data_IF_040924222570
#
_entry.id   IF_040924222570
#
_cell.length_a   1.000
_cell.length_b   1.000
_cell.length_c   1.000
_cell.angle_alpha   90.00
_cell.angle_beta   90.00
_cell.angle_gamma   90.00
#
_symmetry.space_group_name_H-M   'P 1'
#
loop_
_entity.id
_entity.type
_entity.pdbx_description
1 polymer ?
#
# COMPACT_ATOMS: atom_id res chain seq x y z
N UNK A 1 42.99 3.09 6.21
CA UNK A 1 42.32 1.98 5.29
C UNK A 1 41.75 1.39 6.79
N UNK A 2 40.49 0.83 7.07
CA UNK A 2 39.65 0.41 7.89
C UNK A 2 39.42 -1.56 7.50
N UNK A 3 40.43 -1.92 8.17
CA UNK A 3 40.19 -3.35 7.80
C UNK A 3 38.60 -3.81 8.38
N UNK A 4 37.68 -4.49 7.54
CA UNK A 4 36.36 -4.32 7.35
C UNK A 4 36.64 -5.91 8.65
N UNK A 5 35.92 -5.87 9.62
CA UNK A 5 35.68 -6.99 10.72
C UNK A 5 35.34 -7.75 10.08
N UNK A 6 35.59 -8.85 10.48
CA UNK A 6 34.93 -10.34 10.52
C UNK A 6 33.60 -11.05 10.48
N UNK A 7 32.88 -10.04 11.01
CA UNK A 7 31.33 -9.94 11.52
C UNK A 7 30.87 -9.72 9.53
N UNK A 8 31.66 -8.62 9.02
CA UNK A 8 30.86 -8.37 7.92
C UNK A 8 31.06 -9.27 6.80
N UNK A 9 32.24 -10.13 6.74
CA UNK A 9 32.92 -11.22 6.00
C UNK A 9 32.06 -12.36 5.97
N UNK A 10 31.97 -12.50 7.34
CA UNK A 10 30.86 -13.70 7.82
C UNK A 10 29.11 -13.72 7.06
N UNK A 11 28.77 -12.25 7.01
CA UNK A 11 27.18 -11.63 7.03
C UNK A 11 27.22 -11.88 5.21
N UNK A 12 28.63 -11.52 4.69
CA UNK A 12 28.97 -11.68 3.52
C UNK A 12 28.91 -13.11 2.55
N UNK A 13 29.25 -14.26 3.28
CA UNK A 13 29.41 -15.04 2.76
C UNK A 13 27.89 -16.19 3.01
N UNK A 14 27.03 -15.86 4.04
CA UNK A 14 26.13 -16.17 4.43
C UNK A 14 24.85 -16.01 3.44
N UNK A 15 24.83 -14.52 2.75
CA UNK A 15 24.36 -14.00 1.61
C UNK A 15 24.64 -14.70 0.07
N UNK A 16 26.30 -15.49 -0.31
CA UNK A 16 26.76 -15.81 -0.73
C UNK A 16 26.21 -17.16 -0.73
N UNK A 17 26.20 -18.46 -0.01
CA UNK A 17 25.98 -19.48 0.11
C UNK A 17 24.17 -19.56 -0.10
N UNK A 18 23.14 -18.38 0.64
CA UNK A 18 22.05 -18.59 0.62
C UNK A 18 21.29 -18.20 -1.11
N UNK A 19 22.26 -17.17 -1.89
CA UNK A 19 21.98 -16.99 -3.21
C UNK A 19 21.96 -18.64 -4.36
N UNK A 20 22.07 -19.87 -3.99
CA UNK A 20 22.42 -20.72 -4.64
C UNK A 20 20.30 -21.67 -4.76
N UNK A 21 19.88 -20.49 -3.94
CA UNK A 21 18.11 -20.85 -3.78
C UNK A 21 17.70 -19.74 -3.72
N UNK A 22 16.07 -19.82 -4.19
CA UNK A 22 15.36 -18.16 -3.99
C UNK A 22 15.24 -18.27 -2.58
N UNK A 23 15.75 -16.98 -1.71
CA UNK A 23 15.84 -16.39 -0.90
C UNK A 23 15.01 -15.44 -1.15
N UNK A 24 13.54 -15.04 -0.25
CA UNK A 24 12.81 -14.26 -0.43
C UNK A 24 12.68 -13.21 0.85
N UNK A 25 12.99 -13.81 1.83
CA UNK A 25 13.06 -12.98 3.28
C UNK A 25 14.16 -13.07 3.79
N UNK A 26 14.76 -12.49 4.60
CA UNK A 26 16.22 -12.71 5.51
C UNK A 26 15.75 -11.38 6.66
N UNK A 27 15.42 -11.98 7.79
CA UNK A 27 15.67 -11.22 9.07
C UNK A 27 16.55 -11.88 10.38
N UNK A 28 17.09 -11.03 11.13
CA UNK A 28 18.19 -11.46 11.79
C UNK A 28 18.19 -10.55 13.27
N UNK A 29 18.77 -10.63 14.45
CA UNK A 29 19.37 -10.17 15.76
C UNK A 29 20.19 -10.58 15.99
N UNK A 30 21.75 -9.70 16.09
CA UNK A 30 22.87 -10.18 16.57
C UNK A 30 22.69 -9.71 18.29
N UNK A 31 23.25 -10.97 19.11
CA UNK A 31 23.30 -11.09 20.21
C UNK A 31 24.92 -11.11 20.85
N UNK A 32 25.31 -10.09 21.18
CA UNK A 32 27.37 -10.78 21.56
C UNK A 32 27.62 -11.09 19.80
N UNK A 33 28.25 -12.36 20.01
CA UNK A 33 29.12 -13.24 19.09
C UNK A 33 28.13 -13.88 18.03
N UNK A 34 26.91 -13.67 18.44
CA UNK A 34 25.96 -14.57 17.87
C UNK A 34 24.59 -14.14 16.82
N UNK A 35 24.82 -14.15 15.38
CA UNK A 35 23.01 -13.68 14.86
C UNK A 35 22.52 -14.62 15.15
N UNK A 36 21.10 -14.36 14.81
CA UNK A 36 20.07 -15.31 14.92
C UNK A 36 19.08 -15.19 14.04
N UNK A 37 18.86 -15.37 12.90
CA UNK A 37 18.12 -15.29 11.70
C UNK A 37 16.83 -16.37 11.28
N UNK A 38 16.26 -16.08 10.83
CA UNK A 38 14.89 -16.70 10.02
C UNK A 38 14.97 -16.07 8.39
N UNK A 39 15.23 -16.58 7.50
CA UNK A 39 14.58 -16.60 5.70
C UNK A 39 13.58 -17.79 5.54
N UNK A 40 13.21 -17.20 4.20
CA UNK A 40 12.15 -18.13 3.12
C UNK A 40 12.88 -18.85 2.42
N UNK A 41 13.13 -19.91 2.11
CA UNK A 41 13.60 -20.60 1.35
C UNK A 41 12.53 -21.68 0.56
N UNK A 42 12.10 -21.85 -0.60
CA UNK A 42 10.97 -22.57 -1.04
C UNK A 42 9.64 -22.28 -0.55
N UNK A 43 9.09 -20.98 -0.08
CA UNK A 43 7.78 -21.09 0.47
C UNK A 43 7.99 -21.71 2.31
N UNK A 44 9.64 -22.48 2.40
CA UNK A 44 9.47 -23.04 3.99
C UNK A 44 10.07 -21.59 4.72
N UNK A 45 9.75 -21.30 6.25
CA UNK A 45 10.33 -20.87 7.00
C UNK A 45 11.53 -21.42 7.86
N UNK A 46 12.97 -20.76 7.57
CA UNK A 46 13.98 -21.70 8.00
C UNK A 46 14.80 -20.45 8.99
N UNK A 47 15.12 -21.25 10.22
CA UNK A 47 16.03 -20.63 11.56
C UNK A 47 17.67 -20.61 11.22
N UNK A 48 18.20 -19.81 11.56
CA UNK A 48 19.50 -20.28 11.61
C UNK A 48 20.00 -19.57 12.89
N UNK A 49 20.99 -19.92 13.11
CA UNK A 49 22.14 -19.22 13.93
C UNK A 49 23.79 -19.22 13.51
N UNK A 50 24.57 -18.34 13.38
CA UNK A 50 25.48 -17.88 13.11
C UNK A 50 26.24 -17.38 14.35
N UNK A 51 27.62 -18.53 15.02
CA UNK A 51 28.45 -18.12 15.70
C UNK A 51 29.60 -17.94 15.05
N UNK A 52 30.50 -17.04 14.92
CA UNK A 52 31.60 -16.46 14.35
C UNK A 52 31.22 -16.82 12.58
N UNK A 53 32.10 -18.41 12.40
CA UNK A 53 31.78 -18.18 10.89
C UNK A 53 31.22 -19.93 10.70
N UNK A 54 30.92 -19.97 11.91
CA UNK A 54 30.06 -21.68 11.90
C UNK A 54 27.77 -20.93 11.84
N UNK A 55 28.10 -21.90 10.58
CA UNK A 55 26.09 -21.90 10.33
C UNK A 55 25.55 -23.10 10.99
N UNK A 56 24.45 -22.74 11.78
CA UNK A 56 24.06 -23.99 11.97
C UNK A 56 22.36 -23.63 11.65
N UNK A 57 21.40 -24.53 11.19
CA UNK A 57 20.08 -24.75 11.39
C UNK A 57 19.41 -25.15 12.25
N UNK A 58 18.71 -24.38 12.73
CA UNK A 58 17.66 -24.91 13.85
C UNK A 58 16.42 -25.35 13.59
N UNK A 59 16.66 -26.91 14.12
CA UNK A 59 15.15 -27.45 14.06
C UNK A 59 14.37 -27.47 14.72
N UNK A 60 12.69 -27.11 14.04
CA UNK A 60 11.68 -27.44 15.54
C UNK A 60 11.51 -26.17 16.13
N UNK A 61 11.61 -24.82 16.04
CA UNK A 61 10.75 -23.54 16.52
C UNK A 61 9.50 -23.69 16.01
N UNK A 62 8.32 -24.09 15.91
CA UNK A 62 7.43 -24.50 15.09
C UNK A 62 6.74 -23.14 15.44
N UNK A 63 6.01 -23.15 13.85
CA UNK A 63 4.82 -22.29 14.06
C UNK A 63 4.22 -21.52 14.85
N UNK A 64 4.03 -20.65 15.36
CA UNK A 64 3.56 -19.85 16.08
C UNK A 64 1.61 -19.52 15.32
N UNK A 65 1.18 -20.81 14.99
CA UNK A 65 -0.24 -20.63 14.39
C UNK A 65 -0.91 -19.52 15.51
N UNK A 66 -1.59 -18.63 14.71
CA UNK A 66 -2.60 -17.77 15.22
C UNK A 66 -3.72 -18.93 15.56
N UNK A 67 -4.00 -19.20 16.93
CA UNK A 67 -5.17 -20.16 16.94
C UNK A 67 -6.27 -19.81 16.21
N UNK A 68 -7.13 -19.82 15.85
CA UNK A 68 -8.54 -19.90 15.25
C UNK A 68 -9.16 -19.75 15.91
N UNK A 69 -9.96 -18.60 16.67
CA UNK A 69 -11.37 -18.36 17.51
C UNK A 69 -12.63 -19.50 17.65
N UNK A 70 -12.79 -20.33 18.55
CA UNK A 70 -13.62 -21.45 18.52
C UNK A 70 -14.21 -21.03 17.56
N UNK A 71 -15.08 -22.26 16.93
CA UNK A 71 -16.06 -22.68 15.83
C UNK A 71 -17.41 -22.02 16.21
N UNK A 72 -17.93 -22.18 18.05
CA UNK A 72 -18.78 -21.97 18.47
C UNK A 72 -18.93 -20.17 18.38
N UNK A 73 -18.20 -19.23 17.97
CA UNK A 73 -18.22 -18.18 17.81
C UNK A 73 -18.97 -17.50 16.63
N UNK A 74 -17.91 -18.80 15.38
CA UNK A 74 -18.43 -18.16 14.24
C UNK A 74 -19.56 -18.15 13.50
N UNK A 75 -20.25 -19.51 13.88
CA UNK A 75 -21.32 -19.71 13.81
C UNK A 75 -22.88 -18.26 13.30
N UNK A 76 -22.80 -17.35 14.83
CA UNK A 76 -23.16 -15.91 14.59
C UNK A 76 -22.99 -15.44 14.00
N UNK A 77 -22.24 -15.15 12.75
CA UNK A 77 -22.15 -14.34 11.24
C UNK A 77 -23.12 -14.44 10.32
N UNK A 78 -23.78 -15.57 9.53
CA UNK A 78 -24.09 -16.14 9.19
C UNK A 78 -25.73 -15.10 8.76
N UNK A 79 -25.38 -13.77 7.78
CA UNK A 79 -26.88 -12.48 8.08
C UNK A 79 -27.59 -13.63 7.15
N UNK A 80 -27.53 -14.26 6.30
CA UNK A 80 -28.22 -15.34 5.34
C UNK A 80 -27.76 -16.50 5.10
N UNK A 81 -28.65 -17.62 5.36
CA UNK A 81 -28.01 -19.13 4.94
C UNK A 81 -27.98 -19.50 6.95
N UNK A 82 -27.31 -21.11 6.72
CA UNK A 82 -27.14 -22.21 7.87
C UNK A 82 -25.20 -21.96 7.56
N UNK A 83 -24.44 -22.37 8.60
CA UNK A 83 -23.31 -22.30 8.46
C UNK A 83 -23.03 -23.93 8.36
N UNK A 84 -21.77 -24.37 7.68
CA UNK A 84 -21.45 -25.37 7.26
C UNK A 84 -19.61 -25.81 7.05
N UNK A 85 -19.24 -26.36 8.58
CA UNK A 85 -17.94 -25.96 8.38
C UNK A 85 -17.10 -24.31 8.61
N UNK A 86 -16.45 -24.19 7.70
CA UNK A 86 -15.28 -22.37 8.01
C UNK A 86 -16.31 -21.42 6.81
N UNK A 87 -17.88 -21.63 6.36
CA UNK A 87 -18.51 -20.94 5.08
C UNK A 87 -20.52 -20.98 5.49
N UNK A 88 -21.01 -19.51 5.42
CA UNK A 88 -22.31 -20.17 5.01
C UNK A 88 -23.24 -20.33 3.99
N UNK A 89 -24.19 -21.52 3.90
CA UNK A 89 -24.42 -22.08 2.82
C UNK A 89 -25.95 -21.83 2.67
N UNK A 90 -26.33 -21.72 1.72
CA UNK A 90 -28.13 -21.40 1.59
C UNK A 90 -28.90 -22.32 1.83
N UNK A 91 -29.79 -21.85 2.61
CA UNK A 91 -31.06 -22.60 3.83
C UNK A 91 -31.61 -23.94 2.81
N UNK A 92 -31.59 -23.88 1.27
CA UNK A 92 -31.42 -25.18 1.09
C UNK A 92 -31.21 -26.24 0.35
N UNK A 93 -29.75 -26.24 1.06
CA UNK A 93 -28.55 -26.86 0.41
C UNK A 93 -28.40 -28.06 1.99
N UNK A 94 -28.01 -29.17 2.05
CA UNK A 94 -27.59 -29.68 2.73
C UNK A 94 -25.76 -29.61 3.25
N UNK A 95 -25.61 -29.39 4.01
CA UNK A 95 -24.49 -29.35 4.59
C UNK A 95 -23.41 -30.77 4.63
N UNK A 96 -22.50 -30.93 3.76
CA UNK A 96 -21.95 -32.39 3.70
C UNK A 96 -20.50 -32.25 4.48
N UNK A 97 -20.37 -31.69 5.44
CA UNK A 97 -19.62 -31.39 6.73
C UNK A 97 -20.35 -31.34 8.38
N UNK A 98 -20.25 -32.44 8.81
CA UNK A 98 -20.93 -33.25 9.75
C UNK A 98 -20.37 -32.34 11.15
N UNK A 99 -21.28 -31.39 11.07
CA UNK A 99 -21.78 -30.74 12.67
C UNK A 99 -21.05 -31.45 13.76
N UNK A 100 -20.62 -31.06 15.01
CA UNK A 100 -20.70 -31.36 16.00
C UNK A 100 -21.80 -31.48 16.73
N UNK A 101 -22.41 -32.37 17.47
CA UNK A 101 -23.56 -32.31 18.39
C UNK A 101 -23.98 -31.36 19.21
N UNK A 102 -22.68 -30.20 19.22
CA UNK A 102 -23.30 -28.99 20.51
C UNK A 102 -23.57 -27.92 19.28
N UNK A 103 -23.91 -28.24 17.74
CA UNK A 103 -24.39 -27.40 17.20
C UNK A 103 -25.97 -26.60 16.75
N UNK A 104 -26.97 -27.74 17.33
CA UNK A 104 -27.69 -28.12 16.83
C UNK A 104 -29.04 -27.54 17.49
N UNK A 105 -28.57 -26.32 18.82
CA UNK A 105 -29.50 -25.53 19.78
C UNK A 105 -29.72 -24.09 19.11
N UNK A 106 -30.02 -24.08 18.49
CA UNK A 106 -30.32 -22.04 18.52
C UNK A 106 -30.75 -21.41 16.68
N UNK A 107 -31.71 -21.71 16.16
CA UNK A 107 -32.42 -20.88 15.43
C UNK A 107 -34.04 -20.78 15.25
N UNK A 108 -34.42 -20.26 16.12
CA UNK A 108 -35.82 -19.84 15.35
C UNK A 108 -35.98 -18.10 16.06
N UNK A 109 -37.16 -17.37 15.44
CA UNK A 109 -37.44 -16.02 15.69
C UNK A 109 -36.56 -14.82 14.71
N UNK A 110 -36.92 -13.95 13.95
CA UNK A 110 -38.42 -13.78 13.25
C UNK A 110 -37.86 -12.52 12.54
N UNK A 111 -38.96 -12.50 11.49
CA UNK A 111 -38.90 -11.71 10.05
C UNK A 111 -39.59 -10.64 10.55
N UNK A 112 -39.42 -9.10 10.02
CA UNK A 112 -40.54 -8.33 9.58
C UNK A 112 -39.75 -7.40 8.94
N UNK A 113 -40.14 -6.35 7.78
CA UNK A 113 -39.52 -5.18 7.13
C UNK A 113 -40.94 -4.15 7.07
N UNK A 114 -39.83 -2.99 7.48
CA UNK A 114 -40.74 -1.93 7.29
C UNK A 114 -41.45 -0.93 6.14
N UNK A 115 -42.54 -0.70 6.47
CA UNK A 115 -42.68 0.29 4.88
C UNK A 115 -42.39 1.65 4.62
N UNK A 116 -42.27 1.98 3.66
CA UNK A 116 -41.62 3.39 3.34
C UNK A 116 -42.39 4.13 3.19
N UNK A 117 -42.59 5.66 4.01
CA UNK A 117 -43.68 7.05 3.55
C UNK A 117 -42.87 7.62 2.69
N UNK A 118 -43.96 8.09 2.07
CA UNK A 118 -43.85 8.98 0.56
C UNK A 118 -43.43 10.11 0.82
N UNK A 119 -42.38 10.54 -0.38
CA UNK A 119 -42.12 11.93 -0.59
C UNK A 119 -42.58 13.06 -0.94
N UNK A 120 -42.66 14.63 -0.41
CA UNK A 120 -43.07 15.53 -1.12
C UNK A 120 -42.16 16.15 -1.83
N UNK A 121 -43.01 16.80 -3.11
CA UNK A 121 -42.45 17.60 -4.05
C UNK A 121 -41.74 19.19 -3.51
N UNK A 122 -40.76 20.14 -3.87
CA UNK A 122 -41.02 21.31 -3.71
C UNK A 122 -41.27 21.75 -5.47
N UNK A 123 -41.32 23.17 -5.08
CA UNK A 123 -41.87 24.66 -6.16
C UNK A 123 -41.17 24.74 -7.25
N UNK A 124 -41.83 24.76 -9.12
CA UNK A 124 -40.89 25.42 -9.54
C UNK A 124 -40.56 26.68 -9.10
N UNK A 125 -39.76 27.92 -8.99
CA UNK A 125 -39.76 29.10 -9.03
C UNK A 125 -39.27 29.77 -10.05
N UNK A 126 -38.87 30.90 -11.24
CA UNK A 126 -38.74 30.80 -12.32
C UNK A 126 -37.72 31.69 -11.99
N UNK A 127 -36.62 31.98 -12.47
CA UNK A 127 -35.50 32.91 -12.86
C UNK A 127 -35.10 33.00 -14.24
N UNK A 128 -35.48 34.86 -14.07
CA UNK A 128 -35.11 35.50 -15.75
C UNK A 128 -33.74 35.30 -16.36
N UNK A 129 -33.33 34.99 -17.20
CA UNK A 129 -31.61 34.92 -18.13
C UNK A 129 -31.89 36.75 -18.36
N UNK A 130 -30.16 36.92 -17.49
CA UNK A 130 -29.60 37.79 -18.12
C UNK A 130 -28.35 37.58 -18.71
N UNK A 131 -28.60 38.36 -20.10
CA UNK A 131 -27.15 37.62 -20.98
C UNK A 131 -25.86 38.77 -20.62
N UNK A 132 -24.84 37.42 -20.06
CA UNK A 132 -23.30 37.36 -19.45
C UNK A 132 -22.63 37.54 -20.42
N UNK A 133 -21.81 38.73 -21.04
CA UNK A 133 -20.56 38.73 -22.27
C UNK A 133 -20.14 37.19 -21.98
N UNK A 134 -19.25 36.95 -23.25
CA UNK A 134 -18.50 35.63 -23.04
C UNK A 134 -16.62 35.64 -22.05
N UNK A 135 -16.94 34.72 -21.31
CA UNK A 135 -16.09 34.01 -20.02
C UNK A 135 -14.89 33.68 -21.31
N UNK A 136 -14.23 34.60 -20.39
CA UNK A 136 -12.30 33.98 -20.72
C UNK A 136 -12.11 32.54 -20.86
N UNK A 137 -11.75 31.82 -22.06
CA UNK A 137 -11.55 30.54 -22.13
C UNK A 137 -10.84 29.80 -20.96
N UNK A 138 -11.49 29.03 -20.13
CA UNK A 138 -10.98 28.47 -19.12
C UNK A 138 -10.21 27.35 -19.34
N UNK A 139 -8.92 28.12 -18.37
CA UNK A 139 -7.56 27.67 -18.41
C UNK A 139 -7.77 26.39 -18.22
N UNK A 140 -7.67 25.13 -17.77
CA UNK A 140 -7.58 23.60 -17.48
C UNK A 140 -6.64 23.68 -16.38
N UNK A 141 -7.75 23.50 -15.40
CA UNK A 141 -6.29 23.60 -13.89
C UNK A 141 -5.63 22.30 -14.27
N UNK A 142 -4.23 22.20 -13.93
CA UNK A 142 -3.81 21.18 -13.00
C UNK A 142 -4.21 19.71 -12.69
N UNK A 143 -5.45 20.27 -12.21
CA UNK A 143 -6.46 19.39 -10.90
C UNK A 143 -7.19 18.60 -12.10
N UNK A 144 -7.95 19.41 -13.25
CA UNK A 144 -8.96 18.68 -13.90
C UNK A 144 -8.34 17.66 -15.50
N UNK A 145 -6.63 18.50 -15.70
CA UNK A 145 -6.24 17.75 -16.35
C UNK A 145 -5.48 16.16 -15.13
N UNK A 146 -5.15 16.10 -14.21
CA UNK A 146 -5.03 14.91 -13.48
C UNK A 146 -6.50 14.56 -12.78
N UNK A 147 -7.95 14.77 -12.76
CA UNK A 147 -8.74 14.36 -13.32
C UNK A 147 -9.04 13.52 -14.52
N UNK A 148 -8.96 14.09 -15.29
CA UNK A 148 -9.01 13.56 -16.79
C UNK A 148 -8.10 11.81 -17.20
N UNK A 149 -6.68 12.27 -16.80
CA UNK A 149 -5.16 11.47 -16.48
C UNK A 149 -6.07 10.28 -15.36
N UNK A 150 -6.50 10.39 -14.16
CA UNK A 150 -6.89 9.27 -13.37
C UNK A 150 -8.50 8.51 -14.34
N UNK A 151 -8.80 9.88 -14.91
CA UNK A 151 -9.89 8.91 -15.21
C UNK A 151 -9.92 7.49 -16.65
N UNK A 152 -8.40 8.40 -17.33
CA UNK A 152 -7.70 7.43 -18.29
C UNK A 152 -6.98 6.28 -18.23
N UNK A 153 -6.33 6.33 -16.32
CA UNK A 153 -5.92 5.63 -16.09
C UNK A 153 -6.79 4.77 -15.42
N UNK A 154 -7.72 4.72 -14.57
CA UNK A 154 -8.46 3.94 -13.50
C UNK A 154 -9.80 3.66 -14.96
N UNK A 155 -10.15 4.22 -15.55
CA UNK A 155 -11.27 3.91 -16.60
C UNK A 155 -10.92 2.30 -17.00
N UNK A 156 -9.65 2.02 -17.97
CA UNK A 156 -9.49 0.68 -18.22
C UNK A 156 -9.25 -0.32 -17.50
N UNK A 157 -8.61 0.07 -16.38
CA UNK A 157 -8.91 -0.93 -15.15
C UNK A 157 -9.81 -1.11 -14.47
N UNK A 158 -10.81 0.12 -14.48
CA UNK A 158 -11.65 -0.85 -13.63
C UNK A 158 -13.25 -1.29 -15.01
N UNK A 159 -12.71 -0.86 -15.84
CA UNK A 159 -13.74 -1.88 -17.14
C UNK A 159 -12.93 -2.66 -17.70
N UNK A 160 -11.85 -3.16 -17.31
CA UNK A 160 -10.90 -4.42 -18.08
C UNK A 160 -10.47 -4.16 -19.11
N UNK A 161 -10.55 -2.91 -19.92
CA UNK A 161 -9.62 -2.54 -21.35
C UNK A 161 -8.56 -3.04 -21.28
N UNK A 162 -8.15 -4.50 -21.32
CA UNK A 162 -6.72 -4.65 -20.56
C UNK A 162 -5.96 -4.28 -21.64
N UNK A 163 -6.65 -4.13 -23.46
CA UNK A 163 -5.67 -3.61 -24.71
C UNK A 163 -4.97 -2.17 -24.15
N UNK A 164 -6.30 -1.38 -23.71
CA UNK A 164 -5.45 -0.14 -23.12
C UNK A 164 -4.82 0.50 -21.72
N UNK A 165 -5.06 -1.02 -21.18
CA UNK A 165 -3.81 -0.73 -20.26
C UNK A 165 -2.37 -1.19 -20.50
N UNK A 166 -2.61 -2.43 -21.12
CA UNK A 166 -1.13 -2.93 -21.77
C UNK A 166 -0.41 -1.43 -22.38
N UNK A 167 -1.40 -0.96 -23.43
CA UNK A 167 -0.80 0.42 -23.93
C UNK A 167 -0.49 1.59 -22.87
N UNK A 168 -1.23 1.82 -22.42
CA UNK A 168 -0.59 3.14 -20.94
C UNK A 168 0.26 2.68 -20.20
N UNK A 169 0.36 1.59 -20.00
CA UNK A 169 1.01 1.33 -18.68
C UNK A 169 2.84 0.90 -19.62
N UNK A 170 2.58 0.38 -20.72
CA UNK A 170 3.74 0.65 -21.85
C UNK A 170 4.37 1.63 -21.86
N UNK A 171 3.44 2.63 -21.94
CA UNK A 171 4.06 4.14 -22.16
C UNK A 171 4.78 4.61 -21.05
N UNK A 172 3.91 4.52 -19.97
CA UNK A 172 4.62 5.11 -18.20
C UNK A 172 5.97 4.08 -18.32
N UNK A 173 6.19 3.20 -18.61
CA UNK A 173 7.61 2.66 -18.52
C UNK A 173 8.19 2.80 -19.32
N UNK A 174 8.09 3.08 -20.69
CA UNK A 174 9.56 3.96 -21.62
C UNK A 174 9.51 5.28 -21.03
N UNK A 175 8.70 6.19 -20.83
CA UNK A 175 9.05 7.42 -20.45
C UNK A 175 9.54 7.46 -19.50
N UNK A 176 8.95 6.39 -17.77
CA UNK A 176 10.20 6.43 -16.79
C UNK A 176 11.77 5.52 -17.16
N UNK A 177 11.63 5.39 -18.01
CA UNK A 177 13.01 4.78 -18.65
C UNK A 177 13.64 6.04 -19.45
N UNK A 178 13.23 6.33 -20.11
CA UNK A 178 13.71 7.46 -20.81
C UNK A 178 14.16 8.27 -20.04
N UNK A 179 12.97 9.18 -19.13
CA UNK A 179 13.88 10.15 -18.30
C UNK A 179 14.43 9.90 -17.03
N UNK A 180 14.83 8.16 -16.44
CA UNK A 180 16.12 7.84 -15.72
C UNK A 180 17.33 7.66 -16.95
N UNK A 181 17.34 7.79 -17.95
CA UNK A 181 18.45 7.50 -18.92
C UNK A 181 18.93 9.11 -19.19
N UNK A 182 18.05 9.87 -19.64
CA UNK A 182 18.07 11.38 -19.36
C UNK A 182 19.00 11.96 -18.14
N UNK A 183 18.44 11.37 -17.07
CA UNK A 183 18.85 11.98 -15.77
C UNK A 183 19.88 11.31 -15.19
N UNK A 184 20.47 10.11 -15.57
CA UNK A 184 21.56 9.47 -15.26
C UNK A 184 22.89 10.19 -15.99
N UNK A 185 23.15 11.46 -16.31
CA UNK A 185 24.13 12.45 -16.17
C UNK A 185 24.46 12.59 -14.91
N UNK A 186 23.59 12.54 -13.85
CA UNK A 186 23.29 12.89 -12.50
C UNK A 186 22.45 12.08 -11.53
N UNK A 187 21.66 11.05 -12.12
CA UNK A 187 20.88 9.83 -11.48
C UNK A 187 21.16 8.16 -10.93
N UNK A 188 22.46 8.28 -11.16
CA UNK A 188 23.18 7.20 -11.36
C UNK A 188 22.92 6.90 -9.49
N UNK A 189 23.36 7.90 -8.53
CA UNK A 189 22.43 7.94 -6.94
C UNK A 189 21.18 7.32 -6.80
N UNK A 190 20.15 8.15 -7.28
CA UNK A 190 18.72 8.68 -6.86
C UNK A 190 18.19 7.05 -7.78
N UNK A 191 18.53 6.17 -8.46
CA UNK A 191 17.97 5.36 -9.23
C UNK A 191 18.39 3.82 -9.18
N UNK A 192 19.16 3.56 -8.37
CA UNK A 192 20.32 2.55 -8.17
C UNK A 192 20.77 1.57 -9.54
N UNK A 193 20.88 2.33 -10.81
CA UNK A 193 21.01 2.12 -12.00
C UNK A 193 22.38 2.50 -12.16
N UNK A 194 23.53 1.75 -12.29
CA UNK A 194 24.82 2.24 -12.49
C UNK A 194 25.07 2.32 -14.07
N UNK A 195 26.00 2.77 -14.87
CA UNK A 195 26.19 2.64 -16.62
C UNK A 195 26.34 1.90 -16.85
N UNK A 196 26.10 0.72 -16.15
CA UNK A 196 26.82 -0.94 -16.95
C UNK A 196 25.14 -1.42 -17.11
N UNK A 197 23.63 -0.99 -16.45
CA UNK A 197 22.94 -1.81 -16.34
C UNK A 197 23.27 -2.63 -14.74
N UNK A 198 23.90 -2.89 -14.17
CA UNK A 198 24.13 -3.43 -12.70
C UNK A 198 23.51 -2.54 -11.86
N UNK A 199 22.70 -3.28 -10.97
CA UNK A 199 22.39 -2.48 -9.57
C UNK A 199 23.57 -2.72 -9.00
N UNK A 200 24.46 -2.03 -8.53
CA UNK A 200 25.27 -1.88 -7.18
C UNK A 200 25.15 -0.59 -6.18
N UNK A 201 25.78 -1.04 -5.29
CA UNK A 201 25.54 0.31 -3.56
C UNK A 201 24.16 0.40 -3.33
N UNK A 202 24.70 -0.43 -2.23
CA UNK A 202 24.09 -0.10 -0.59
C UNK A 202 23.34 1.13 -0.23
N UNK A 203 21.84 1.68 -1.06
CA UNK A 203 21.18 2.73 -0.80
C UNK A 203 19.84 1.59 0.15
N UNK A 204 19.91 1.67 1.33
CA UNK A 204 18.69 1.01 2.21
C UNK A 204 17.66 0.96 1.52
N UNK A 205 16.96 -0.13 0.85
CA UNK A 205 16.00 0.48 0.11
C UNK A 205 14.60 0.90 0.47
N UNK A 206 14.55 1.58 1.64
CA UNK A 206 13.67 2.59 2.45
C UNK A 206 14.16 4.36 1.58
N UNK A 207 15.01 4.34 1.30
CA UNK A 207 15.50 5.74 0.90
C UNK A 207 15.38 5.71 -0.62
N UNK A 208 15.58 5.16 -1.48
CA UNK A 208 14.67 4.83 -2.73
C UNK A 208 12.97 5.55 -3.18
N UNK A 209 13.17 6.32 -4.24
CA UNK A 209 11.80 6.80 -4.16
C UNK A 209 11.93 5.91 -5.70
N UNK A 210 10.22 5.22 -5.61
CA UNK A 210 10.06 4.29 -6.56
C UNK A 210 9.50 5.38 -8.05
N UNK A 211 10.20 5.14 -9.19
CA UNK A 211 10.00 5.78 -10.37
C UNK A 211 8.88 6.02 -10.47
N UNK A 212 8.22 4.53 -10.87
CA UNK A 212 7.25 4.44 -11.59
C UNK A 212 6.11 4.94 -10.83
N UNK A 213 5.75 5.00 -9.50
CA UNK A 213 5.19 5.53 -8.35
C UNK A 213 4.77 7.20 -8.55
N UNK A 214 6.47 7.38 -8.36
CA UNK A 214 6.72 8.91 -8.61
C UNK A 214 5.94 9.92 -10.03
N UNK A 215 6.39 8.69 -10.93
CA UNK A 215 5.26 9.49 -11.92
C UNK A 215 4.11 9.15 -12.17
N UNK A 216 3.15 8.53 -12.04
CA UNK A 216 1.98 7.89 -11.64
C UNK A 216 1.41 8.82 -10.72
N UNK A 217 2.25 9.27 -9.44
CA UNK A 217 1.18 10.49 -8.98
C UNK A 217 1.72 11.80 -9.39
N UNK A 218 2.64 11.98 -10.03
CA UNK A 218 2.92 13.34 -11.05
C UNK A 218 1.49 13.50 -11.94
N UNK A 219 1.66 12.16 -12.62
CA UNK A 219 0.23 12.12 -13.44
C UNK A 219 -1.46 12.64 -12.71
N UNK A 220 -1.21 11.81 -12.22
CA UNK A 220 -3.01 11.65 -11.18
C UNK A 220 -2.71 12.95 -10.20
N UNK A 221 -1.50 13.76 -9.82
CA UNK A 221 -1.64 14.74 -9.18
C UNK A 221 -1.94 14.28 -7.67
N UNK A 222 -1.28 13.03 -7.17
CA UNK A 222 -1.23 12.36 -5.90
C UNK A 222 -0.09 13.24 -5.04
N UNK A 223 1.07 13.39 -6.17
CA UNK A 223 2.31 14.48 -5.93
C UNK A 223 1.92 15.60 -4.91
N UNK A 224 0.58 16.11 -5.30
CA UNK A 224 0.49 17.95 -4.95
C UNK A 224 0.52 18.01 -3.52
N UNK A 225 0.96 19.32 -2.92
CA UNK A 225 0.92 19.28 -1.52
C UNK A 225 -0.27 19.18 -0.85
N UNK A 226 0.25 18.55 0.31
CA UNK A 226 -0.94 18.63 1.77
C UNK A 226 -1.66 19.79 1.73
N UNK A 227 -2.73 19.84 3.00
CA UNK A 227 -3.14 20.98 3.48
C UNK A 227 -2.21 21.44 4.56
N UNK A 228 -1.70 22.19 5.16
CA UNK A 228 -0.86 22.67 6.46
C UNK A 228 -2.12 23.57 7.03
N UNK A 229 -2.22 22.79 8.53
CA UNK A 229 -3.25 23.59 9.68
C UNK A 229 -2.59 23.56 10.84
N UNK A 230 -2.97 24.23 11.61
CA UNK A 230 -2.63 24.54 13.08
C UNK A 230 -3.03 23.19 13.97
N UNK A 231 -2.48 23.01 15.29
CA UNK A 231 -2.42 22.03 16.28
C UNK A 231 -4.07 21.85 16.58
N UNK A 232 -5.14 23.17 16.74
CA UNK A 232 -6.18 23.30 16.98
C UNK A 232 -7.27 22.51 15.58
N UNK A 233 -7.17 22.61 14.59
CA UNK A 233 -7.69 22.22 13.21
C UNK A 233 -7.73 20.63 13.31
N UNK A 234 -6.22 20.12 13.72
CA UNK A 234 -5.86 18.44 13.56
C UNK A 234 -6.94 18.24 15.30
N UNK A 235 -6.73 18.94 16.35
CA UNK A 235 -7.36 18.64 17.29
C UNK A 235 -9.17 18.52 17.13
N UNK A 236 -9.37 19.04 15.97
CA UNK A 236 -11.09 19.32 16.16
C UNK A 236 -10.90 18.08 15.14
N UNK A 237 -10.58 17.58 14.21
CA UNK A 237 -10.72 16.63 13.09
C UNK A 237 -10.87 15.31 14.37
N UNK A 238 -9.87 15.26 15.46
CA UNK A 238 -10.28 14.07 16.29
C UNK A 238 -10.91 14.40 16.98
N UNK A 239 -11.75 15.27 17.73
CA UNK A 239 -13.01 15.67 18.31
C UNK A 239 -13.99 15.12 17.54
N UNK A 240 -13.74 15.13 16.22
CA UNK A 240 -15.18 14.83 15.24
C UNK A 240 -14.76 13.11 15.18
N UNK A 241 -13.73 13.01 15.75
CA UNK A 241 -13.41 11.42 15.25
C UNK A 241 -12.73 11.33 14.04
N UNK A 242 -12.52 11.97 13.18
CA UNK A 242 -11.52 11.60 12.20
C UNK A 242 -10.03 10.48 12.63
N UNK A 243 -10.04 9.89 11.55
CA UNK A 243 -8.70 9.03 11.67
C UNK A 243 -7.40 9.96 11.66
N UNK A 244 -6.57 9.99 12.80
CA UNK A 244 -5.44 10.55 13.21
C UNK A 244 -3.98 9.30 12.65
N UNK A 245 -3.20 10.07 11.98
CA UNK A 245 -2.18 9.29 12.00
C UNK A 245 -0.95 9.99 12.16
N UNK A 246 0.32 9.39 12.61
CA UNK A 246 1.61 9.55 13.07
C UNK A 246 2.02 8.98 11.96
N UNK A 247 3.32 9.62 11.25
CA UNK A 247 4.35 9.21 10.92
C UNK A 247 6.42 10.13 11.38
N UNK A 248 7.19 9.24 11.44
CA UNK A 248 8.21 9.48 12.18
C UNK A 248 9.03 9.77 10.39
N UNK A 249 9.90 10.16 10.54
CA UNK A 249 10.63 10.16 8.59
C UNK A 249 12.27 10.37 8.97
N UNK A 250 12.71 10.39 10.01
CA UNK A 250 14.11 10.07 10.67
C UNK A 250 14.40 10.25 11.96
N UNK A 251 15.85 9.25 12.19
CA UNK A 251 16.49 9.12 13.71
C UNK A 251 17.16 10.37 14.22
N UNK A 252 17.38 11.45 13.40
CA UNK A 252 18.17 12.70 13.54
C UNK A 252 16.70 13.79 13.32
N UNK A 253 17.28 14.58 14.14
CA UNK A 253 16.08 15.93 14.34
C UNK A 253 16.26 16.62 12.83
N UNK A 254 17.33 17.09 12.63
CA UNK A 254 18.41 17.63 11.71
C UNK A 254 17.19 17.14 10.60
N UNK A 255 17.21 15.88 9.90
CA UNK A 255 16.97 15.23 8.75
C UNK A 255 15.59 14.62 8.83
N UNK A 256 14.71 14.65 10.21
CA UNK A 256 13.15 14.95 10.46
C UNK A 256 12.79 16.02 10.09
N UNK A 257 13.47 17.24 10.40
CA UNK A 257 12.86 18.69 9.96
C UNK A 257 12.65 18.64 8.15
N UNK A 258 13.99 18.95 7.84
CA UNK A 258 14.34 18.25 6.38
C UNK A 258 13.22 17.44 5.43
N UNK A 259 12.99 16.27 5.87
CA UNK A 259 11.72 15.05 5.46
C UNK A 259 10.64 15.89 5.71
N UNK A 260 10.14 17.00 6.89
CA UNK A 260 9.10 16.65 7.05
C UNK A 260 8.47 18.12 6.64
N UNK A 261 9.51 19.17 6.22
CA UNK A 261 9.38 20.28 5.27
C UNK A 261 9.17 20.30 4.24
N UNK A 262 10.03 18.83 3.07
CA UNK A 262 9.87 18.58 2.12
C UNK A 262 8.36 17.66 1.93
N UNK A 263 8.13 16.95 3.16
CA UNK A 263 6.60 16.79 3.09
C UNK A 263 5.16 17.73 3.04
N UNK A 264 5.77 18.42 3.70
CA UNK A 264 4.41 20.02 3.71
C UNK A 264 4.67 20.95 2.33
N UNK A 265 5.71 21.10 1.97
CA UNK A 265 6.26 22.53 1.00
C UNK A 265 7.11 22.20 -0.26
N UNK A 266 7.69 20.75 -0.12
CA UNK A 266 8.63 20.12 -1.48
C UNK A 266 8.16 19.17 -2.41
N UNK A 267 9.12 18.56 -2.72
CA UNK A 267 8.45 17.63 -3.96
C UNK A 267 7.79 16.01 -3.34
N UNK A 268 7.26 15.10 -3.72
CA UNK A 268 6.59 14.40 -3.68
C UNK A 268 7.88 13.32 -3.26
N UNK A 269 8.29 12.60 -2.26
CA UNK A 269 8.92 11.22 -1.66
C UNK A 269 7.61 10.52 -2.17
N UNK A 270 7.63 9.04 -3.46
CA UNK A 270 7.10 8.16 -3.25
C UNK A 270 7.49 7.52 -2.86
N UNK A 271 7.98 6.43 -1.72
CA UNK A 271 8.63 5.79 -1.27
C UNK A 271 8.44 4.19 -1.91
N UNK A 272 9.73 3.66 -1.80
CA UNK A 272 9.44 2.08 -1.70
C UNK A 272 9.17 1.85 -0.11
N UNK A 273 7.89 0.70 0.11
CA UNK A 273 7.96 0.22 1.30
C UNK A 273 7.48 -1.48 1.70
N UNK A 274 7.76 -2.07 2.28
CA UNK A 274 8.20 -3.24 2.64
C UNK A 274 6.38 -3.89 2.44
N UNK A 275 5.42 -3.37 2.72
CA UNK A 275 3.82 -3.77 2.44
C UNK A 275 3.46 -2.96 1.22
N UNK A 276 3.88 -2.56 -0.06
CA UNK A 276 4.07 -1.81 -1.07
C UNK A 276 4.37 -0.75 -1.00
N UNK A 277 4.21 0.26 -2.01
CA UNK A 277 4.34 1.22 -2.41
C UNK A 277 3.35 2.83 -1.91
N UNK A 278 4.59 3.47 -1.34
CA UNK A 278 3.93 4.85 -0.77
C UNK A 278 3.91 5.13 0.46
N UNK A 279 3.55 6.34 0.90
CA UNK A 279 3.88 7.04 2.48
C UNK A 279 2.91 5.90 3.75
N UNK A 280 3.79 5.21 4.29
CA UNK A 280 3.68 4.37 5.61
C UNK A 280 3.78 5.69 6.85
N UNK A 281 2.22 5.43 7.35
CA UNK A 281 2.16 6.01 8.77
C UNK A 281 1.22 5.12 9.68
N UNK A 282 1.43 5.39 10.70
CA UNK A 282 0.91 4.56 11.44
C UNK A 282 -0.60 5.87 12.32
N UNK A 283 -1.64 4.87 11.74
CA UNK A 283 -2.76 5.25 11.94
C UNK A 283 -3.87 4.99 13.44
N UNK A 284 -4.51 5.75 13.92
CA UNK A 284 -5.33 5.06 15.46
C UNK A 284 -6.02 4.40 14.84
N UNK A 285 -6.12 3.03 15.54
CA UNK A 285 -7.51 2.30 15.16
C UNK A 285 -9.10 2.91 15.52
N UNK A 286 -8.83 3.14 16.57
CA UNK A 286 -10.12 3.99 16.97
C UNK A 286 -9.98 5.73 17.40
N UNK A 287 -11.22 6.12 17.95
CA UNK A 287 -11.38 7.67 18.27
C UNK A 287 -10.75 7.47 20.19
N UNK A 288 -10.46 6.72 20.50
CA UNK A 288 -10.35 6.76 22.02
C UNK A 288 -8.06 7.08 22.23
N UNK A 289 -8.09 7.86 22.87
CA UNK A 289 -6.77 8.46 23.48
C UNK A 289 -5.70 7.16 23.48
N UNK A 290 -6.17 5.86 23.59
CA UNK A 290 -5.25 5.00 23.83
C UNK A 290 -4.98 4.40 22.55
N UNK A 291 -6.07 4.47 22.12
CA UNK A 291 -5.41 3.88 20.46
C UNK A 291 -4.82 4.86 19.58
N UNK A 292 -4.66 6.26 20.15
CA UNK A 292 -3.60 7.37 19.62
C UNK A 292 -2.65 7.43 20.17
N UNK A 293 -2.46 6.96 21.62
CA UNK A 293 -1.16 7.12 22.20
C UNK A 293 -0.63 5.63 21.38
N UNK A 294 -1.29 4.63 21.54
CA UNK A 294 -0.11 3.26 20.77
C UNK A 294 0.41 3.94 19.09
N UNK A 295 -0.61 4.59 18.40
CA UNK A 295 -0.04 4.97 17.01
C UNK A 295 1.19 5.70 17.07
N UNK A 296 1.24 6.82 18.03
CA UNK A 296 2.22 7.69 18.09
C UNK A 296 3.31 7.30 18.32
N UNK A 297 3.18 6.16 19.56
CA UNK A 297 4.12 5.29 20.37
C UNK A 297 4.82 4.23 18.70
N UNK A 298 4.04 4.04 18.12
CA UNK A 298 4.78 2.64 17.05
C UNK A 298 5.45 3.94 16.12
N UNK A 299 5.09 5.16 15.61
CA UNK A 299 5.68 5.68 15.36
C UNK A 299 7.11 6.82 16.06
N UNK A 300 7.14 6.42 16.91
CA UNK A 300 7.95 7.21 17.89
C UNK A 300 9.50 6.42 17.60
N UNK A 301 9.78 4.85 17.60
CA UNK A 301 11.05 5.12 17.46
C UNK A 301 11.62 4.83 15.99
N UNK A 302 10.98 5.42 15.41
CA UNK A 302 11.73 5.49 13.97
C UNK A 302 12.19 6.81 13.31
N UNK A 303 11.99 7.52 15.24
CA UNK A 303 12.93 9.08 14.47
C UNK A 303 12.70 10.07 15.73
N UNK A 304 13.52 11.22 15.56
CA UNK A 304 13.83 12.15 16.45
C UNK A 304 12.49 13.23 16.51
N UNK A 305 11.33 12.99 15.72
CA UNK A 305 9.83 13.81 15.87
C UNK A 305 8.87 12.82 15.09
N UNK A 306 7.78 13.35 15.15
CA UNK A 306 6.70 12.58 14.87
C UNK A 306 5.63 13.33 13.81
N UNK A 307 5.13 13.38 12.57
CA UNK A 307 4.50 13.81 11.97
C UNK A 307 3.72 13.58 11.93
N UNK A 308 2.07 14.83 12.31
CA UNK A 308 0.61 14.18 12.79
C UNK A 308 -0.43 14.74 11.42
N UNK A 309 -1.02 14.01 11.22
CA UNK A 309 -2.02 14.44 10.38
C UNK A 309 -3.42 13.73 10.65
N UNK A 310 -4.45 14.10 9.33
CA UNK A 310 -5.84 13.00 9.43
C UNK A 310 -6.23 13.06 7.64
N UNK A 311 -6.58 12.46 7.61
CA UNK A 311 -6.94 12.47 5.74
C UNK A 311 -8.55 13.53 5.60
N UNK A 312 -8.90 13.99 4.61
CA UNK A 312 -9.33 15.17 4.35
C UNK A 312 -10.82 14.22 3.90
N UNK A 313 -12.02 15.32 4.29
CA UNK A 313 -13.51 14.42 4.10
C UNK A 313 -13.34 14.18 2.36
N UNK A 314 -13.62 12.79 1.97
CA UNK A 314 -14.16 12.43 0.82
C UNK A 314 -12.86 11.76 0.27
N UNK A 315 -11.65 11.32 1.21
CA UNK A 315 -11.14 10.53 1.27
C UNK A 315 -11.10 8.83 0.65
N UNK A 316 -11.18 8.10 -0.50
CA UNK A 316 -11.02 6.91 -0.39
C UNK A 316 -10.21 6.12 0.15
N UNK A 317 -10.45 5.49 1.45
CA UNK A 317 -9.74 4.77 2.04
C UNK A 317 -10.41 3.03 1.69
N UNK A 318 -9.02 2.30 1.44
CA UNK A 318 -9.50 0.70 1.11
C UNK A 318 -8.97 -0.22 2.49
N UNK A 319 -9.75 -1.09 2.51
CA UNK A 319 -8.45 -2.33 3.58
C UNK A 319 -7.66 -2.81 2.77
N UNK A 320 -6.55 -3.12 3.56
CA UNK A 320 -5.76 -4.28 2.79
C UNK A 320 -5.74 -5.59 2.24
N UNK A 321 -7.02 -6.33 2.86
CA UNK A 321 -8.08 -7.19 2.29
C UNK A 321 -8.63 -7.30 1.16
N UNK A 322 -9.18 -5.79 0.94
CA UNK A 322 -10.16 -5.71 -0.27
C UNK A 322 -8.93 -5.21 -1.81
N UNK A 323 -7.64 -4.28 -1.30
CA UNK A 323 -6.88 -4.08 -2.08
C UNK A 323 -5.86 -5.22 -2.55
N UNK A 324 -6.17 -6.50 -1.19
CA UNK A 324 -5.25 -7.52 -1.92
C UNK A 324 -6.01 -8.33 -2.85
N UNK A 325 -7.57 -8.63 -2.72
CA UNK A 325 -8.56 -9.20 -3.12
C UNK A 325 -8.71 -8.68 -4.65
N UNK A 326 -8.83 -7.09 -4.98
CA UNK A 326 -9.13 -6.52 -6.06
C UNK A 326 -7.64 -6.93 -6.71
N UNK A 327 -6.21 -6.14 -6.48
CA UNK A 327 -5.53 -6.39 -6.98
C UNK A 327 -5.21 -8.11 -7.27
N UNK A 328 -5.60 -8.99 -6.96
CA UNK A 328 -5.35 -10.77 -7.36
C UNK A 328 -6.44 -10.53 -8.32
N UNK A 329 -7.60 -10.03 -8.31
CA UNK A 329 -8.95 -10.80 -9.17
C UNK A 329 -8.02 -9.94 -10.59
N UNK A 330 -7.58 -8.56 -10.47
CA UNK A 330 -6.77 -8.17 -11.61
C UNK A 330 -6.14 -8.87 -12.04
N UNK A 331 -4.98 -9.01 -11.41
CA UNK A 331 -3.79 -9.93 -11.74
C UNK A 331 -4.54 -10.93 -12.45
N UNK A 332 -5.14 -11.98 -12.12
CA UNK A 332 -5.84 -12.97 -13.06
C UNK A 332 -6.74 -13.23 -14.24
N UNK A 333 -7.10 -11.64 -14.05
CA UNK A 333 -7.94 -11.33 -15.28
C UNK A 333 -7.12 -10.99 -16.70
N UNK A 334 -6.24 -9.87 -16.14
CA UNK A 334 -5.14 -9.78 -16.87
C UNK A 334 -4.31 -11.09 -17.73
N UNK A 335 -3.62 -11.84 -16.69
CA UNK A 335 -2.98 -12.81 -17.12
C UNK A 335 -3.83 -13.92 -18.25
N UNK A 336 -5.43 -14.27 -17.89
CA UNK A 336 -6.32 -14.73 -18.81
C UNK A 336 -6.15 -14.61 -20.22
N UNK A 337 -6.58 -13.19 -20.18
CA UNK A 337 -6.63 -12.21 -21.44
C UNK A 337 -5.22 -12.33 -22.04
N UNK A 338 -4.20 -11.95 -21.26
CA UNK A 338 -2.60 -11.91 -22.43
C UNK A 338 -2.09 -13.28 -22.66
N UNK A 339 -2.91 -14.31 -22.18
CA UNK A 339 -2.41 -15.70 -22.88
C UNK A 339 -3.33 -16.06 -23.96
N UNK A 340 -4.64 -15.56 -24.11
CA UNK A 340 -5.57 -15.29 -25.14
C UNK A 340 -4.86 -14.80 -26.10
N UNK A 341 -4.47 -13.15 -26.02
CA UNK A 341 -3.97 -12.42 -27.13
C UNK A 341 -2.46 -13.29 -27.72
N UNK A 342 -1.85 -13.57 -26.66
CA UNK A 342 -0.57 -14.22 -27.33
C UNK A 342 -0.70 -15.28 -27.84
N UNK A 343 -1.73 -15.92 -27.78
CA UNK A 343 -2.29 -17.50 -29.06
C UNK A 343 -2.84 -17.22 -29.97
N UNK A 344 -3.08 -15.86 -30.41
CA UNK A 344 -3.10 -15.30 -32.03
C UNK A 344 -1.59 -14.65 -32.66
N UNK A 345 -0.70 -14.77 -31.93
CA UNK A 345 0.44 -13.92 -32.26
C UNK A 345 1.71 -14.99 -32.69
N UNK A 346 2.10 -15.06 -33.52
CA UNK A 346 3.46 -15.46 -33.50
C UNK A 346 4.77 -15.20 -34.14
N UNK A 347 6.26 -15.49 -34.04
CA UNK A 347 7.12 -14.69 -34.11
C UNK A 347 7.74 -13.62 -33.15
N UNK A 348 7.94 -12.31 -34.50
CA UNK A 348 8.31 -11.17 -33.50
C UNK A 348 7.34 -10.60 -32.90
N UNK A 349 6.00 -10.54 -33.67
CA UNK A 349 4.77 -10.38 -32.57
C UNK A 349 4.73 -10.42 -31.66
N UNK A 350 4.75 -11.92 -31.33
CA UNK A 350 4.31 -12.51 -29.91
C UNK A 350 5.79 -11.97 -29.11
N UNK A 351 6.97 -11.95 -29.56
CA UNK A 351 8.21 -11.55 -28.73
C UNK A 351 7.31 -9.33 -28.09
N UNK A 352 6.91 -8.69 -28.89
CA UNK A 352 7.12 -7.44 -28.26
C UNK A 352 5.83 -7.57 -27.58
N UNK A 353 4.71 -8.03 -27.85
CA UNK A 353 3.89 -8.70 -26.83
C UNK A 353 3.61 -9.16 -25.57
N UNK A 354 4.66 -10.18 -25.26
CA UNK A 354 4.96 -10.33 -23.80
C UNK A 354 5.69 -9.71 -23.54
N UNK A 355 6.91 -8.69 -23.91
CA UNK A 355 8.32 -7.59 -23.51
C UNK A 355 6.97 -6.61 -22.64
N UNK A 356 5.70 -6.47 -23.57
CA UNK A 356 5.18 -5.14 -23.59
C UNK A 356 4.50 -5.35 -22.45
N UNK A 357 3.40 -6.72 -22.08
CA UNK A 357 2.78 -7.38 -20.82
C UNK A 357 3.60 -7.51 -20.08
N UNK A 358 5.14 -7.68 -20.23
CA UNK A 358 5.74 -7.68 -18.52
C UNK A 358 6.67 -6.47 -18.14
N UNK A 359 5.88 -5.37 -18.97
CA UNK A 359 6.48 -4.16 -18.60
C UNK A 359 5.40 -3.71 -18.38
N UNK A 360 4.02 -3.82 -18.38
CA UNK A 360 2.87 -3.51 -17.63
C UNK A 360 2.69 -3.52 -16.61
N UNK A 361 3.04 -5.22 -16.45
CA UNK A 361 2.69 -6.27 -15.12
C UNK A 361 3.59 -5.16 -14.23
N UNK A 362 5.02 -4.60 -14.46
CA UNK A 362 5.80 -4.11 -13.11
C UNK A 362 5.56 -2.77 -12.90
N UNK A 363 4.54 -1.89 -13.92
CA UNK A 363 3.89 -0.70 -13.82
C UNK A 363 3.10 -0.99 -12.98
N UNK A 364 1.59 -1.82 -12.68
CA UNK A 364 0.29 -2.17 -12.17
C UNK A 364 0.85 -2.14 -11.19
N UNK A 365 1.25 -3.52 -10.77
CA UNK A 365 1.89 -3.93 -9.59
C UNK A 365 3.05 -4.29 -8.82
N UNK A 366 4.29 -3.84 -9.32
CA UNK A 366 5.54 -3.91 -9.20
C UNK A 366 5.81 -5.33 -8.25
N UNK A 367 7.20 -4.85 -7.93
CA UNK A 367 8.22 -6.02 -7.28
C UNK A 367 7.74 -7.15 -6.11
N UNK A 368 7.04 -6.28 -5.53
CA UNK A 368 6.60 -6.98 -4.12
C UNK A 368 4.53 -7.32 -3.38
N UNK A 369 4.29 -7.91 -5.20
CA UNK A 369 3.18 -8.41 -4.80
C UNK A 369 2.11 -7.78 -4.36
N UNK A 370 0.81 -8.03 -4.07
CA UNK A 370 -0.45 -7.55 -3.42
C UNK A 370 -0.04 -7.24 -2.11
N UNK A 371 -1.11 -6.24 -1.49
CA UNK A 371 -1.12 -4.78 -2.07
C UNK A 371 -0.57 -4.16 -2.84
N UNK A 372 -0.61 -3.30 -3.86
CA UNK A 372 0.19 -2.63 -4.56
C UNK A 372 -0.27 -1.38 -4.53
N UNK A 373 0.58 -0.40 -4.06
CA UNK A 373 0.30 1.08 -3.96
C UNK A 373 0.29 1.56 -5.41
N UNK A 374 1.11 1.07 -6.40
CA UNK A 374 0.88 1.69 -7.57
C UNK A 374 -0.76 1.12 -8.36
N UNK A 375 -1.15 -0.01 -7.71
CA UNK A 375 -2.39 -0.73 -8.80
C UNK A 375 -3.67 0.32 -7.25
N UNK A 376 -3.26 0.23 -6.07
CA UNK A 376 -4.13 1.65 -5.62
C UNK A 376 -4.54 2.84 -5.94
N UNK A 377 -3.27 3.53 -6.52
CA UNK A 377 -3.09 5.07 -7.18
C UNK A 377 -3.70 4.94 -8.37
N UNK A 378 -3.91 3.80 -9.28
CA UNK A 378 -4.06 3.41 -10.60
C UNK A 378 -5.66 3.47 -10.71
N UNK A 379 -6.54 2.58 -9.24
CA UNK A 379 -8.01 2.52 -8.79
C UNK A 379 -8.43 4.12 -8.25
N UNK A 380 -7.67 4.85 -8.14
CA UNK A 380 -8.00 6.02 -7.45
C UNK A 380 -8.20 5.94 -6.17
N UNK A 381 -7.27 5.31 -5.18
CA UNK A 381 -7.05 5.57 -3.67
C UNK A 381 -6.78 6.18 -2.78
N UNK A 382 -6.88 6.91 -2.06
CA UNK A 382 -6.26 7.85 -1.38
C UNK A 382 -5.27 7.51 -0.15
N UNK A 383 -5.90 6.52 0.28
CA UNK A 383 -4.83 5.36 1.27
C UNK A 383 -5.38 3.68 1.08
N UNK A 384 -4.51 2.79 1.79
CA UNK A 384 -4.80 1.67 2.01
C UNK A 384 -4.77 1.32 3.71
N UNK A 385 -5.86 1.01 4.05
CA UNK A 385 -5.52 0.67 5.98
C UNK A 385 -5.19 -0.84 5.85
N UNK A 386 -3.71 -0.72 6.55
CA UNK A 386 -3.17 -1.97 6.84
C UNK A 386 -3.28 -2.60 7.96
N UNK A 387 -5.09 -2.72 8.43
CA UNK A 387 -5.35 -2.95 9.73
C UNK A 387 -5.53 -4.31 9.42
N UNK A 388 -4.45 -5.27 10.81
CA UNK A 388 -4.82 -7.13 10.28
C UNK A 388 -3.94 -7.76 9.41
N UNK A 389 -3.11 -6.74 8.79
CA UNK A 389 -1.90 -7.77 7.51
C UNK A 389 -0.69 -7.81 8.51
N UNK A 390 -0.22 -6.29 9.27
CA UNK A 390 1.38 -6.85 9.77
C UNK A 390 1.04 -6.17 11.01
N UNK A 391 1.87 -6.60 12.18
CA UNK A 391 1.46 -6.45 13.34
C UNK A 391 0.24 -6.46 14.09
N UNK A 392 0.50 -6.06 15.04
CA UNK A 392 -0.86 -5.29 15.97
C UNK A 392 -1.11 -4.36 15.60
N UNK A 393 -0.36 -3.80 14.03
CA UNK A 393 -0.30 -2.30 13.98
C UNK A 393 -1.59 -1.15 13.13
N UNK A 394 -2.38 -0.44 13.70
CA UNK A 394 -2.23 0.84 13.53
C UNK A 394 -1.71 1.24 12.07
N UNK A 395 -1.62 0.35 11.15
CA UNK A 395 -0.74 1.27 9.63
C UNK A 395 -1.62 1.59 8.25
N UNK A 396 -1.37 2.66 7.85
CA UNK A 396 -1.69 2.76 6.51
C UNK A 396 -0.93 3.64 5.83
N UNK A 397 -1.20 2.98 4.33
CA UNK A 397 -0.20 3.44 3.16
C UNK A 397 -0.88 4.24 2.81
N UNK A 398 -0.16 6.07 2.86
CA UNK A 398 -1.36 6.70 2.03
C UNK A 398 -0.77 7.03 0.71
N UNK A 399 -1.36 6.94 -0.20
CA UNK A 399 -1.52 7.31 -1.75
C UNK A 399 -1.76 8.69 -1.99
N UNK A 400 -2.23 9.15 -1.76
CA UNK A 400 -2.34 10.52 -2.42
C UNK A 400 -2.21 11.66 -1.24
N UNK A 401 -1.07 12.23 -1.45
CA UNK A 401 -0.91 13.82 -0.18
C UNK A 401 -1.69 15.00 -0.34
N UNK A 402 -2.15 14.92 -1.30
CA UNK A 402 -3.68 16.33 -1.58
C UNK A 402 -4.87 15.69 -0.74
N UNK A 403 -4.98 14.48 -0.59
CA UNK A 403 -5.85 14.24 0.57
C UNK A 403 -5.37 14.23 1.95
N UNK A 404 -4.42 14.77 2.12
CA UNK A 404 -4.07 14.74 3.80
C UNK A 404 -3.86 16.19 4.21
N UNK A 405 -4.37 16.10 5.50
CA UNK A 405 -4.65 17.82 6.23
C UNK A 405 -3.41 17.18 7.14
N UNK A 406 -1.71 18.33 7.25
CA UNK A 406 -0.91 17.87 8.52
C UNK A 406 -0.89 18.97 9.34
N UNK A 407 -0.66 18.89 10.87
CA UNK A 407 -0.26 19.71 11.64
C UNK A 407 1.16 20.58 11.30
N UNK A 408 1.16 21.90 11.22
CA UNK A 408 2.04 22.28 11.01
C UNK A 408 3.14 22.81 11.90
N UNK A 409 4.16 23.46 12.16
CA UNK A 409 5.26 23.24 13.28
C UNK A 409 5.05 24.76 14.36
N UNK A 410 3.58 25.13 14.26
CA UNK A 410 3.59 25.85 15.21
C UNK A 410 2.96 25.13 16.90
N UNK A 411 4.16 25.88 17.65
CA UNK A 411 4.27 25.56 19.34
C UNK A 411 4.71 24.19 19.33
N UNK A 412 5.62 23.44 19.19
CA UNK A 412 6.48 22.69 19.54
C UNK A 412 6.42 21.12 19.66
N UNK A 413 7.29 20.76 18.54
CA UNK A 413 7.67 19.35 18.32
C UNK A 413 7.86 18.90 19.46
N UNK A 414 8.55 19.74 20.57
CA UNK A 414 9.34 18.75 21.53
C UNK A 414 8.82 18.29 22.65
N UNK A 415 7.50 18.03 22.78
CA UNK A 415 6.72 17.39 23.73
C UNK A 415 5.46 16.80 23.38
N UNK A 416 5.78 15.37 22.77
CA UNK A 416 4.63 14.49 22.47
C UNK A 416 5.11 13.33 23.55
#
# INVERSE_FOLDING_TARGET
MMEPSLTDISLGLLVMNLRKGEVTHLSYVKDGAQIRGSFYDSGHLRNFLLSGNQYQEIPGMQEVRVIDPPIEERAKTCKKGKPCGNSCIANNKQCRVALSAAGKKGAKAAAQPPTPKKASKPSKGAATQSAAAPAPAAQTTGQQLAIELRSQIAAPARTRNFTKVLDLADQIYEEVKNKSVAETGTAQEFYGLTKAGNVTANIPSGDRSDPILSRLFSDIGYNGLPEVVGKKDIDADIAAGRTVFYRATSSTKKSFTARFDAFKYGDYFAGHGIYGHGTYVAAAQDKTPKARRFASGAASPYGSGVMRGTLKDGAIVVSATQAKKETNSFITKFRNWETKEAAKLTGQQLADFQNKARRARKVIYGDNGPPSGRFGALLGWDAISLKGVAYNATYTNLLNRTAVRIQGTDNGLNNI
#
